data_IF_874318861632
#
_entry.id   IF_874318861632
#
_cell.length_a   1.000
_cell.length_b   1.000
_cell.length_c   1.000
_cell.angle_alpha   90.00
_cell.angle_beta   90.00
_cell.angle_gamma   90.00
#
_symmetry.space_group_name_H-M   'P 1'
#
loop_
_entity.id
_entity.type
_entity.pdbx_description
1 polymer ?
#
# COMPACT_ATOMS: atom_id res chain seq x y z
N UNK A 1 -22.73 -0.12 -10.63
CA UNK A 1 -21.70 -1.09 -11.38
C UNK A 1 -20.76 -1.83 -9.61
N UNK A 2 -20.59 -2.79 -9.91
CA UNK A 2 -20.45 -3.88 -8.69
C UNK A 2 -18.96 -3.72 -8.60
N UNK A 3 -18.38 -3.31 -9.51
CA UNK A 3 -16.97 -3.39 -9.93
C UNK A 3 -16.09 -4.66 -10.78
N UNK A 4 -14.76 -4.92 -10.80
CA UNK A 4 -14.84 -5.87 -11.34
C UNK A 4 -14.29 -7.15 -10.97
N UNK A 5 -14.26 -6.96 -9.87
CA UNK A 5 -13.52 -8.66 -9.48
C UNK A 5 -14.02 -8.50 -7.05
N UNK A 6 -14.46 -8.83 -7.34
CA UNK A 6 -15.32 -9.93 -6.12
C UNK A 6 -14.51 -11.06 -5.21
N UNK A 7 -13.54 -10.51 -4.56
CA UNK A 7 -12.10 -11.87 -3.77
C UNK A 7 -13.10 -12.04 -2.28
N UNK A 8 -13.75 -13.19 -2.12
CA UNK A 8 -14.12 -14.33 -1.41
C UNK A 8 -12.46 -14.29 -0.26
N UNK A 9 -12.27 -14.04 0.76
CA UNK A 9 -11.36 -13.83 2.14
C UNK A 9 -12.12 -14.93 3.07
N UNK A 10 -11.18 -15.39 3.60
CA UNK A 10 -10.81 -16.00 5.19
C UNK A 10 -11.31 -15.24 6.12
N UNK A 11 -11.59 -15.21 7.35
CA UNK A 11 -11.62 -14.99 8.51
C UNK A 11 -10.01 -13.87 8.41
N UNK A 12 -9.48 -14.97 8.50
CA UNK A 12 -8.01 -14.89 8.39
C UNK A 12 -7.00 -13.75 7.67
N UNK A 13 -7.76 -13.51 6.31
CA UNK A 13 -7.38 -13.26 5.40
C UNK A 13 -7.92 -11.48 5.59
N UNK A 14 -9.12 -11.64 6.22
CA UNK A 14 -9.84 -10.22 6.71
C UNK A 14 -8.81 -9.81 7.64
N UNK A 15 -9.04 -10.78 8.64
CA UNK A 15 -7.88 -9.91 10.10
C UNK A 15 -6.38 -9.33 9.16
N UNK A 16 -6.20 -10.18 8.18
CA UNK A 16 -4.60 -9.49 7.70
C UNK A 16 -4.87 -8.60 7.38
N UNK A 17 -6.57 -8.30 6.47
CA UNK A 17 -6.56 -6.89 5.56
C UNK A 17 -6.59 -5.61 6.71
N UNK A 18 -7.55 -5.94 7.61
CA UNK A 18 -8.11 -5.02 9.26
C UNK A 18 -6.35 -4.49 9.68
N UNK A 19 -5.50 -5.65 10.05
CA UNK A 19 -4.85 -5.16 11.10
C UNK A 19 -3.46 -4.91 10.16
N UNK A 20 -2.98 -5.71 9.17
CA UNK A 20 -1.74 -5.27 9.06
C UNK A 20 -1.65 -4.36 7.75
N UNK A 21 -2.75 -4.59 6.60
CA UNK A 21 -2.96 -3.34 5.61
C UNK A 21 -3.25 -2.48 5.65
N UNK A 22 -4.48 -2.37 6.09
CA UNK A 22 -5.11 -1.02 6.14
C UNK A 22 -5.10 -0.10 6.92
N UNK A 23 -4.20 -0.22 8.46
CA UNK A 23 -3.59 0.28 9.88
C UNK A 23 -2.06 0.54 8.90
N UNK A 24 -1.18 -0.03 9.15
CA UNK A 24 -0.29 0.40 8.14
C UNK A 24 -0.18 1.22 6.84
N UNK A 25 -1.21 1.13 6.14
CA UNK A 25 -1.35 2.33 4.88
C UNK A 25 -1.69 3.65 5.32
N UNK A 26 -3.24 3.30 6.35
CA UNK A 26 -3.20 4.56 6.43
C UNK A 26 -2.64 5.88 7.81
N UNK A 27 -2.03 5.19 8.38
CA UNK A 27 -1.03 5.96 8.66
C UNK A 27 0.10 6.15 8.55
N UNK A 28 0.88 5.97 7.01
CA UNK A 28 1.42 5.81 6.51
C UNK A 28 1.28 7.05 5.58
N UNK A 29 0.33 6.77 4.81
CA UNK A 29 -0.44 8.05 3.83
C UNK A 29 -1.04 9.27 5.09
N UNK A 30 -1.34 9.25 6.07
CA UNK A 30 -1.40 10.34 6.72
C UNK A 30 -0.32 10.91 6.82
N UNK A 31 0.71 10.40 6.76
CA UNK A 31 1.94 11.55 7.38
C UNK A 31 2.13 12.03 6.24
N UNK A 32 2.25 11.41 5.44
CA UNK A 32 2.68 12.66 4.17
C UNK A 32 1.69 13.62 3.73
N UNK A 33 0.08 13.16 3.88
CA UNK A 33 -0.92 14.00 3.62
C UNK A 33 -0.82 15.35 4.46
N UNK A 34 -0.43 15.13 5.71
CA UNK A 34 0.11 16.36 6.12
C UNK A 34 0.88 17.31 5.99
N UNK A 35 2.12 16.99 5.31
CA UNK A 35 3.03 17.62 4.98
C UNK A 35 2.28 18.10 3.39
N UNK A 36 1.68 17.06 2.38
CA UNK A 36 0.94 18.15 0.72
C UNK A 36 0.01 19.39 1.66
N UNK A 37 -0.68 19.16 2.53
CA UNK A 37 -1.94 19.84 3.11
C UNK A 37 -0.78 21.17 3.39
N UNK A 38 -0.24 20.61 4.43
CA UNK A 38 0.69 22.27 4.62
C UNK A 38 1.35 23.15 3.84
N UNK A 39 2.05 22.67 2.44
CA UNK A 39 2.57 22.91 1.58
C UNK A 39 1.48 23.66 0.45
N UNK A 40 0.46 23.01 0.13
CA UNK A 40 -0.91 23.80 0.03
C UNK A 40 -1.62 24.60 0.50
N UNK A 41 -1.64 24.52 1.54
CA UNK A 41 -2.26 26.10 2.30
C UNK A 41 -1.16 27.11 2.12
N UNK A 42 -0.02 26.82 2.37
CA UNK A 42 0.74 27.87 2.03
C UNK A 42 1.03 28.67 0.84
N UNK A 43 0.81 27.90 -0.59
CA UNK A 43 1.60 28.44 -1.67
C UNK A 43 -0.13 27.99 -2.96
N UNK A 44 -0.64 28.75 -3.32
CA UNK A 44 -1.58 28.66 -4.42
C UNK A 44 -1.09 27.48 -5.84
N UNK A 45 0.16 27.65 -5.99
CA UNK A 45 0.72 27.62 -7.46
C UNK A 45 0.70 25.54 -6.68
N UNK A 46 1.43 25.60 -5.67
CA UNK A 46 1.57 24.26 -4.97
C UNK A 46 -0.08 23.54 -5.02
N UNK A 47 -0.44 24.60 -4.55
CA UNK A 47 -2.26 23.70 -3.95
C UNK A 47 -3.06 23.27 -5.75
N UNK A 48 -2.63 23.78 -6.85
CA UNK A 48 -2.99 23.16 -8.08
C UNK A 48 -2.22 22.00 -8.35
N UNK A 49 -0.79 22.40 -8.04
CA UNK A 49 -0.01 21.32 -8.80
C UNK A 49 -0.55 19.84 -7.73
N UNK A 50 -0.72 19.57 -6.45
CA UNK A 50 -1.08 18.67 -5.65
C UNK A 50 -2.29 18.46 -5.42
N UNK A 51 -3.35 19.00 -5.95
CA UNK A 51 -4.76 18.97 -5.49
C UNK A 51 -5.30 17.32 -5.96
N UNK A 52 -4.91 17.03 -7.19
CA UNK A 52 -5.04 15.39 -7.39
C UNK A 52 -4.40 14.31 -7.06
N UNK A 53 -3.26 14.87 -6.62
CA UNK A 53 -1.99 14.10 -5.72
C UNK A 53 -2.83 13.81 -5.00
N UNK A 54 -3.15 14.91 -3.69
CA UNK A 54 -3.58 15.12 -2.34
C UNK A 54 -5.12 14.25 -2.35
N UNK A 55 -5.97 14.49 -3.64
CA UNK A 55 -7.33 13.71 -3.45
C UNK A 55 -7.11 12.14 -3.75
N UNK A 56 -6.05 12.14 -4.60
CA UNK A 56 -6.06 10.63 -5.03
C UNK A 56 -5.76 9.57 -3.16
N UNK A 57 -4.24 10.03 -2.93
CA UNK A 57 -3.78 9.71 -1.55
C UNK A 57 -5.29 9.71 -0.29
N UNK A 58 -6.20 10.63 -0.66
CA UNK A 58 -6.82 10.88 0.85
C UNK A 58 -7.97 9.75 0.34
N UNK A 59 -8.36 9.17 -1.28
CA UNK A 59 -9.32 8.61 -1.08
C UNK A 59 -9.09 6.98 -0.32
N UNK A 60 -7.57 6.69 -1.20
CA UNK A 60 -7.17 5.75 -0.81
C UNK A 60 -6.66 5.25 1.08
N UNK A 61 -6.82 6.60 1.57
CA UNK A 61 -6.55 6.48 3.54
C UNK A 61 -7.91 6.75 3.35
N UNK A 62 -8.96 7.27 2.98
CA UNK A 62 -10.40 7.39 3.36
C UNK A 62 -10.52 5.82 3.48
N UNK A 63 -10.70 5.30 2.40
CA UNK A 63 -10.80 3.90 1.97
C UNK A 63 -10.61 2.97 3.46
N UNK A 64 -9.38 2.70 3.24
CA UNK A 64 -8.70 2.04 4.49
C UNK A 64 -9.18 1.94 5.86
N UNK A 65 -9.62 3.51 6.48
CA UNK A 65 -10.68 3.34 7.64
C UNK A 65 -11.97 3.00 7.45
N UNK A 66 -12.49 3.64 6.43
CA UNK A 66 -13.67 3.21 6.11
C UNK A 66 -14.25 1.48 6.23
N UNK A 67 -13.12 0.75 5.38
CA UNK A 67 -13.35 -0.87 5.10
C UNK A 67 -13.11 -1.03 6.90
N UNK A 68 -12.34 -0.97 7.79
CA UNK A 68 -11.74 -1.06 8.74
C UNK A 68 -13.14 -1.02 9.90
N UNK A 69 -13.97 0.35 9.70
CA UNK A 69 -15.20 0.61 10.10
C UNK A 69 -16.22 -0.63 9.84
N UNK A 70 -16.55 -0.74 8.92
CA UNK A 70 -17.22 -1.50 8.44
C UNK A 70 -16.89 -2.99 8.76
N UNK A 71 -15.75 -3.64 9.02
CA UNK A 71 -15.37 -4.90 9.27
C UNK A 71 -15.83 -5.18 10.59
N UNK A 72 -15.53 -4.03 11.19
CA UNK A 72 -15.87 -4.54 12.87
C UNK A 72 -17.01 -3.88 12.87
N UNK A 73 -18.09 -2.81 12.54
CA UNK A 73 -19.72 -2.72 12.93
C UNK A 73 -20.32 -3.40 12.09
N UNK A 74 -20.44 -4.41 11.28
CA UNK A 74 -20.97 -5.27 10.73
C UNK A 74 -20.52 -6.69 11.13
N UNK A 75 -19.51 -6.43 12.39
CA UNK A 75 -18.75 -8.25 12.71
C UNK A 75 -18.25 -8.95 11.84
N UNK A 76 -17.82 -8.35 10.55
CA UNK A 76 -17.75 -9.47 9.42
C UNK A 76 -16.47 -10.51 9.93
N UNK A 77 -15.65 -10.51 10.40
CA UNK A 77 -14.70 -11.73 11.03
C UNK A 77 -15.88 -12.33 11.33
N UNK A 78 -17.06 -12.17 12.57
CA UNK A 78 -17.22 -13.31 13.28
C UNK A 78 -18.15 -14.05 11.75
N UNK A 79 -18.78 -13.37 11.45
CA UNK A 79 -19.62 -13.99 10.41
C UNK A 79 -19.10 -14.81 9.15
N UNK A 80 -17.54 -14.37 9.17
CA UNK A 80 -16.89 -15.23 8.47
C UNK A 80 -16.11 -16.63 8.79
N UNK A 81 -16.49 -16.62 10.66
CA UNK A 81 -15.94 -17.96 11.32
C UNK A 81 -16.89 -18.44 11.51
N UNK A 82 -18.08 -18.02 11.75
CA UNK A 82 -19.59 -19.09 11.91
C UNK A 82 -20.00 -19.37 10.17
N UNK A 83 -18.79 -19.21 9.09
CA UNK A 83 -19.28 -19.86 7.71
C UNK A 83 -18.26 -20.77 7.58
N UNK A 84 -16.65 -20.63 8.24
CA UNK A 84 -16.14 -21.39 8.50
C UNK A 84 -16.00 -22.54 9.33
N UNK A 85 -16.87 -22.38 10.08
CA UNK A 85 -17.21 -23.79 11.25
C UNK A 85 -18.14 -24.80 10.41
N UNK A 86 -19.49 -24.16 9.64
CA UNK A 86 -20.50 -24.73 8.99
C UNK A 86 -19.99 -25.40 8.13
N UNK A 87 -19.11 -24.85 7.12
CA UNK A 87 -18.10 -25.72 6.33
C UNK A 87 -17.50 -26.70 6.87
N UNK A 88 -16.43 -26.72 7.54
CA UNK A 88 -15.89 -27.73 8.70
C UNK A 88 -16.86 -28.60 9.20
N UNK A 89 -17.99 -28.04 9.55
CA UNK A 89 -18.86 -28.90 10.00
C UNK A 89 -19.62 -30.34 8.70
N UNK A 90 -19.64 -29.64 7.70
CA UNK A 90 -20.35 -30.43 6.60
C UNK A 90 -18.95 -31.13 5.87
N UNK A 91 -17.77 -30.47 5.56
CA UNK A 91 -16.85 -31.65 5.46
C UNK A 91 -16.44 -32.87 6.50
N UNK A 92 -16.23 -32.68 7.85
CA UNK A 92 -16.37 -33.84 8.79
C UNK A 92 -17.65 -34.75 9.14
N UNK A 93 -18.80 -34.29 8.18
CA UNK A 93 -20.15 -35.25 8.47
C UNK A 93 -19.99 -36.13 7.41
N UNK A 94 -19.91 -35.30 5.61
CA UNK A 94 -19.50 -35.96 4.52
C UNK A 94 -18.27 -36.53 4.02
N UNK A 95 -16.81 -36.55 4.78
CA UNK A 95 -15.67 -36.71 4.26
C UNK A 95 -15.50 -35.89 3.02
N UNK A 96 -16.14 -35.08 2.40
CA UNK A 96 -15.99 -33.86 1.51
C UNK A 96 -14.94 -33.74 1.27
N UNK A 97 -13.59 -33.36 0.83
CA UNK A 97 -12.60 -32.90 1.10
C UNK A 97 -11.71 -32.49 2.15
N UNK A 98 -12.27 -34.03 3.33
CA UNK A 98 -11.44 -34.16 4.10
C UNK A 98 -10.35 -33.47 4.39
N UNK A 99 -9.14 -34.17 3.06
CA UNK A 99 -7.77 -34.26 3.35
C UNK A 99 -7.32 -32.99 2.29
N UNK A 100 -8.18 -31.56 2.20
CA UNK A 100 -7.64 -30.63 1.20
C UNK A 100 -7.99 -29.34 2.03
N UNK A 101 -8.83 -29.35 2.65
CA UNK A 101 -9.67 -28.49 3.65
C UNK A 101 -8.57 -28.59 4.91
N UNK A 102 -7.86 -27.62 5.49
CA UNK A 102 -7.51 -27.55 6.56
C UNK A 102 -7.13 -25.94 7.48
N UNK A 103 -8.11 -25.64 7.53
CA UNK A 103 -8.51 -23.91 8.23
C UNK A 103 -6.90 -23.58 9.68
N UNK A 104 -6.71 -25.22 10.03
CA UNK A 104 -5.67 -24.48 11.29
C UNK A 104 -4.07 -24.23 10.31
N UNK A 105 -4.13 -25.55 9.21
CA UNK A 105 -2.53 -24.70 8.17
C UNK A 105 -3.07 -23.44 7.73
N UNK A 106 -4.60 -23.22 7.34
CA UNK A 106 -4.20 -21.67 7.30
C UNK A 106 -3.96 -20.50 7.97
N UNK A 107 -4.77 -20.54 8.90
CA UNK A 107 -4.47 -19.76 10.30
C UNK A 107 -2.79 -19.43 10.51
N UNK A 108 -2.30 -20.44 10.15
CA UNK A 108 -0.87 -20.62 11.37
C UNK A 108 -0.14 -20.26 9.65
N UNK A 109 -0.28 -20.13 8.68
CA UNK A 109 0.29 -19.80 7.30
C UNK A 109 -0.05 -17.98 7.59
N UNK A 110 -1.44 -17.33 7.65
CA UNK A 110 -1.61 -16.23 7.92
C UNK A 110 -0.52 -15.83 9.04
N UNK A 111 -0.69 -16.12 10.45
CA UNK A 111 -0.08 -15.33 11.23
C UNK A 111 1.68 -15.44 11.26
N UNK A 112 1.84 -16.11 10.22
CA UNK A 112 3.52 -16.58 9.51
C UNK A 112 3.94 -15.41 9.02
N UNK A 113 2.87 -14.93 7.98
CA UNK A 113 3.59 -14.04 6.89
C UNK A 113 2.51 -12.58 7.31
N UNK A 114 2.16 -12.61 8.12
CA UNK A 114 1.29 -11.07 9.07
C UNK A 114 2.63 -10.01 8.96
N UNK A 115 4.01 -10.29 9.84
CA UNK A 115 4.63 -9.17 9.79
C UNK A 115 5.22 -8.66 8.87
N UNK A 116 5.75 -9.69 7.74
CA UNK A 116 5.80 -9.62 6.42
C UNK A 116 4.88 -8.79 5.16
N UNK A 117 4.11 -8.89 5.33
CA UNK A 117 2.35 -8.49 4.92
C UNK A 117 2.79 -6.75 5.75
N UNK A 118 2.56 -6.74 6.73
CA UNK A 118 2.78 -5.41 7.29
C UNK A 118 4.51 -4.51 6.68
N UNK A 119 5.45 -5.04 6.51
CA UNK A 119 6.33 -4.74 6.06
C UNK A 119 6.55 -4.33 4.61
N UNK A 120 6.12 -5.31 3.74
CA UNK A 120 5.68 -4.95 2.21
C UNK A 120 5.28 -3.57 2.29
N UNK A 121 3.61 -3.69 3.14
CA UNK A 121 2.61 -2.40 2.60
C UNK A 121 3.62 -1.45 3.35
N UNK A 122 4.23 -1.17 4.03
CA UNK A 122 4.91 0.27 4.81
C UNK A 122 6.29 0.45 3.67
N UNK A 123 7.15 -0.71 3.32
CA UNK A 123 7.84 -0.22 2.21
C UNK A 123 7.36 0.23 0.83
N UNK A 124 5.98 -0.43 0.34
CA UNK A 124 5.13 0.36 -0.85
C UNK A 124 4.85 1.65 -0.61
N UNK A 125 4.38 2.41 0.80
CA UNK A 125 3.61 3.44 0.61
C UNK A 125 4.76 3.95 1.41
N UNK A 126 6.04 3.51 1.50
CA UNK A 126 7.36 5.14 1.50
C UNK A 126 8.16 4.95 0.38
N UNK A 127 8.20 3.57 -0.66
CA UNK A 127 9.07 3.64 -1.49
C UNK A 127 8.33 4.08 -2.93
N UNK A 128 6.98 3.79 -2.92
CA UNK A 128 6.42 3.51 -4.58
C UNK A 128 5.19 4.65 -4.22
N UNK A 129 5.10 5.67 -3.22
CA UNK A 129 3.90 6.58 -3.30
C UNK A 129 4.18 8.11 -3.53
N UNK A 130 5.59 8.28 -3.48
CA UNK A 130 6.40 10.15 -3.69
C UNK A 130 6.89 9.96 -5.37
N UNK A 131 6.85 11.01 -6.24
CA UNK A 131 6.93 11.21 -7.39
C UNK A 131 8.32 10.95 -7.49
N UNK A 132 8.99 11.31 -7.16
CA UNK A 132 10.93 11.03 -7.13
C UNK A 132 11.46 9.53 -7.42
N UNK A 133 10.73 9.08 -6.36
CA UNK A 133 11.07 7.40 -6.17
C UNK A 133 10.13 6.57 -7.53
N UNK A 134 8.80 7.06 -7.74
CA UNK A 134 8.22 6.73 -8.77
C UNK A 134 8.82 6.50 -10.08
N UNK A 135 9.15 7.66 -10.13
CA UNK A 135 10.06 8.37 -11.66
C UNK A 135 11.45 7.52 -11.73
N UNK A 136 11.62 7.39 -10.60
CA UNK A 136 13.36 6.66 -10.81
C UNK A 136 12.97 5.47 -10.72
N UNK A 137 12.19 4.87 -10.17
CA UNK A 137 11.88 3.11 -10.69
C UNK A 137 10.84 3.18 -11.96
N UNK A 138 10.67 4.03 -12.84
CA UNK A 138 10.04 3.82 -14.00
C UNK A 138 11.02 3.43 -15.37
N UNK A 139 12.33 4.56 -15.00
CA UNK A 139 13.71 4.37 -15.58
C UNK A 139 14.30 3.03 -15.04
N UNK A 140 13.89 2.92 -14.30
CA UNK A 140 14.62 1.37 -14.07
C UNK A 140 14.27 0.10 -14.02
N UNK A 141 12.66 -0.04 -14.50
CA UNK A 141 11.78 -1.11 -14.99
C UNK A 141 11.57 -0.71 -16.35
N UNK A 142 11.60 0.28 -17.30
CA UNK A 142 11.55 0.38 -18.69
C UNK A 142 12.88 -0.09 -19.29
N UNK A 143 13.80 -0.72 -18.48
CA UNK A 143 15.01 -1.59 -19.68
C UNK A 143 16.04 -0.32 -20.09
N UNK A 144 16.43 0.69 -19.16
CA UNK A 144 17.14 1.71 -19.84
C UNK A 144 18.21 0.72 -20.00
N UNK A 145 18.33 0.31 -21.07
CA UNK A 145 20.00 0.18 -21.75
C UNK A 145 20.47 1.88 -22.04
N UNK A 146 21.23 2.34 -21.06
CA UNK A 146 22.13 3.51 -22.21
C UNK A 146 22.28 3.41 -23.15
N UNK A 147 21.22 3.75 -24.22
CA UNK A 147 21.62 3.56 -25.65
C UNK A 147 22.96 5.13 -25.69
N UNK A 148 23.82 4.62 -26.55
CA UNK A 148 25.02 5.71 -26.68
C UNK A 148 24.31 7.21 -26.89
N UNK A 149 25.41 8.56 -26.94
CA UNK A 149 24.86 9.73 -27.24
C UNK A 149 24.44 10.13 -28.62
N UNK A 150 24.29 9.32 -28.97
CA UNK A 150 23.37 9.27 -30.51
C UNK A 150 22.01 9.41 -31.16
N UNK A 151 21.79 8.48 -29.77
CA UNK A 151 20.30 8.54 -29.94
C UNK A 151 19.18 9.52 -29.52
N UNK A 152 18.18 9.94 -29.89
CA UNK A 152 17.24 10.95 -29.40
C UNK A 152 16.86 10.66 -27.94
N UNK A 153 16.92 11.67 -27.25
CA UNK A 153 16.79 11.40 -25.38
C UNK A 153 15.52 11.02 -25.91
N UNK A 154 15.46 10.17 -24.30
CA UNK A 154 14.32 8.88 -24.68
C UNK A 154 12.83 9.87 -24.24
N UNK A 155 11.73 9.34 -24.77
CA UNK A 155 10.60 9.89 -24.53
C UNK A 155 10.16 10.19 -22.98
N UNK A 156 10.63 9.57 -22.42
CA UNK A 156 10.57 9.31 -20.14
C UNK A 156 11.53 10.47 -20.19
N UNK A 157 12.60 11.46 -20.71
CA UNK A 157 13.48 12.58 -19.93
C UNK A 157 12.98 13.32 -20.97
N UNK A 158 12.33 14.08 -21.59
CA UNK A 158 11.47 15.01 -21.66
C UNK A 158 10.00 14.92 -21.27
N UNK A 159 9.55 13.89 -20.86
CA UNK A 159 8.38 13.95 -19.96
C UNK A 159 8.82 13.93 -18.44
N UNK A 160 9.65 14.01 -18.28
CA UNK A 160 10.63 14.46 -16.73
C UNK A 160 10.28 15.82 -16.81
N UNK A 161 10.97 16.48 -18.05
CA UNK A 161 11.20 18.13 -17.95
C UNK A 161 10.24 18.59 -18.29
N UNK A 162 8.74 17.98 -18.88
CA UNK A 162 7.09 18.63 -19.43
C UNK A 162 6.44 18.56 -18.15
N UNK A 163 6.72 18.02 -17.03
CA UNK A 163 6.04 17.49 -15.87
C UNK A 163 6.37 18.57 -15.01
N UNK A 164 7.35 19.31 -15.05
CA UNK A 164 7.61 20.40 -14.06
C UNK A 164 6.38 21.19 -13.70
N UNK A 165 5.67 21.46 -14.56
CA UNK A 165 4.20 22.52 -13.91
C UNK A 165 3.22 21.09 -12.93
N UNK A 166 3.14 20.37 -12.68
CA UNK A 166 2.90 18.96 -11.46
C UNK A 166 3.82 18.65 -10.93
N UNK A 167 5.14 19.32 -10.67
CA UNK A 167 6.01 19.06 -9.52
C UNK A 167 6.36 20.16 -8.39
N UNK A 168 6.64 19.89 -7.49
CA UNK A 168 7.04 21.19 -6.70
C UNK A 168 8.34 20.04 -5.77
N UNK A 169 9.65 20.59 -6.03
CA UNK A 169 10.69 19.81 -5.17
C UNK A 169 10.97 19.89 -3.85
N UNK A 170 10.21 21.23 -2.75
CA UNK A 170 10.21 21.23 -1.52
C UNK A 170 8.97 20.61 -0.73
N UNK A 171 7.85 20.42 -1.26
CA UNK A 171 6.99 19.54 -0.50
C UNK A 171 7.31 17.81 -1.16
N UNK A 172 7.61 17.32 -2.41
CA UNK A 172 8.51 16.41 -2.54
C UNK A 172 9.61 16.05 -1.91
N UNK A 173 10.17 16.59 -1.23
CA UNK A 173 11.46 16.21 -0.57
C UNK A 173 11.39 16.08 0.96
N UNK A 174 10.32 16.96 1.47
CA UNK A 174 9.58 16.77 2.51
C UNK A 174 8.49 15.63 3.03
N UNK A 175 8.07 15.31 2.28
CA UNK A 175 7.03 13.88 2.04
C UNK A 175 8.32 13.00 1.76
N UNK A 176 9.10 12.87 1.42
CA UNK A 176 10.11 11.59 1.61
C UNK A 176 10.47 12.19 2.44
N UNK A 177 11.39 12.71 3.40
CA UNK A 177 12.17 12.82 4.47
C UNK A 177 10.64 12.11 5.50
N UNK A 178 9.65 13.00 5.58
CA UNK A 178 8.97 12.10 6.76
C UNK A 178 8.20 11.14 6.62
N UNK A 179 8.49 10.42 5.50
CA UNK A 179 8.11 9.09 4.96
C UNK A 179 9.38 7.89 5.12
N UNK A 180 10.15 8.54 4.92
CA UNK A 180 11.40 7.58 5.37
C UNK A 180 11.78 7.68 6.99
N UNK A 181 11.68 8.53 7.56
CA UNK A 181 11.70 8.52 9.14
C UNK A 181 10.49 7.72 9.57
N UNK A 182 9.53 7.88 9.32
CA UNK A 182 8.30 6.95 9.37
C UNK A 182 8.24 5.39 9.43
N UNK A 183 8.99 5.19 8.10
CA UNK A 183 9.88 4.29 7.85
C UNK A 183 10.65 3.61 8.77
N UNK A 184 11.64 4.52 8.78
CA UNK A 184 12.71 3.93 10.06
C UNK A 184 12.53 3.48 11.66
N UNK A 185 11.59 4.40 12.17
CA UNK A 185 10.99 4.31 13.31
C UNK A 185 9.18 3.04 13.16
N UNK A 186 9.16 2.77 12.20
CA UNK A 186 8.06 1.53 12.41
C UNK A 186 8.54 0.31 11.68
N UNK A 187 9.30 0.33 10.69
CA UNK A 187 10.16 -1.01 10.17
C UNK A 187 10.48 -1.81 10.61
N UNK A 188 10.25 -3.19 10.43
CA UNK A 188 11.02 -4.76 11.51
C UNK A 188 12.23 -4.49 10.92
N UNK A 189 13.22 -4.86 11.71
CA UNK A 189 14.46 -5.06 10.93
C UNK A 189 14.83 -6.36 10.63
N UNK A 190 13.93 -7.19 10.77
CA UNK A 190 14.00 -8.15 9.80
C UNK A 190 13.75 -8.44 8.33
N UNK A 191 12.71 -7.23 7.79
CA UNK A 191 12.44 -7.11 6.49
C UNK A 191 13.07 -5.36 6.03
N UNK A 192 13.61 -4.94 6.67
CA UNK A 192 14.39 -3.86 6.08
C UNK A 192 15.49 -4.50 4.45
N UNK A 193 15.05 -3.51 3.57
CA UNK A 193 16.25 -3.56 2.72
C UNK A 193 17.79 -3.29 3.40
N UNK A 194 18.54 -3.99 2.89
CA UNK A 194 19.87 -3.97 3.44
C UNK A 194 20.75 -2.61 3.04
N UNK A 195 20.14 -1.65 1.86
CA UNK A 195 20.91 -0.34 2.17
C UNK A 195 20.37 0.39 3.24
N UNK A 196 19.46 0.22 3.91
CA UNK A 196 19.20 0.63 5.47
C UNK A 196 19.62 0.03 6.60
N UNK A 197 20.73 -0.50 6.39
CA UNK A 197 21.92 -1.18 7.38
C UNK A 197 23.29 -0.09 7.62
N UNK A 198 23.48 0.73 6.56
CA UNK A 198 24.48 1.08 6.46
C UNK A 198 23.94 3.24 6.93
#
# INVERSE_FOLDING_TARGET
YPGSTNRYLSSFGIKEMRDAKNITRWQTREVKQKVMLRHMRADEAVRIKYDSKYAQSANYWKNAIGMNKSIDSLNIITLKQQHEAAIKAYVDSTGYLKDKLDFALLDSLYRKRFNAMRALILFSETFRTDELSSRARSYTNGGMEMKGPEEKPDKQYVEFEDNSDTYDAATDMEMQTVLLQNYAAKADKKYMPAFFET
#
